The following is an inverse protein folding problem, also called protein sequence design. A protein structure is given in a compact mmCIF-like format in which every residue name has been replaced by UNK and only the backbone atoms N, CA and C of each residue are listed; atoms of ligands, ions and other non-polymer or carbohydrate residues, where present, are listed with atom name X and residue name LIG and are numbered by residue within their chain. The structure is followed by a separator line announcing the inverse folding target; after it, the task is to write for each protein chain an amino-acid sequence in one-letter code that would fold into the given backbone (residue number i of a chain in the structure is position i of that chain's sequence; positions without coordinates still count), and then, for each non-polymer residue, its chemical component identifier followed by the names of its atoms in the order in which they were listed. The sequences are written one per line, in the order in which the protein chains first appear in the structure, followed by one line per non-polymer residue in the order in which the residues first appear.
data_IF_906425875360
#
_entry.id   IF_906425875360
#
_cell.length_a   1.000
_cell.length_b   1.000
_cell.length_c   1.000
_cell.angle_alpha   90.00
_cell.angle_beta   90.00
_cell.angle_gamma   90.00
#
_symmetry.space_group_name_H-M   'P 1'
#
loop_
_entity.id
_entity.type
_entity.pdbx_description
1 polymer ?
#
# COMPACT_ATOMS: atom_id res chain seq x y z
N UNK A 1 -29.06 18.52 -1.14
CA UNK A 1 -27.11 17.51 -1.63
C UNK A 1 -26.33 18.30 -2.20
N UNK A 2 -25.30 19.12 -1.05
CA UNK A 2 -24.53 19.42 -1.58
C UNK A 2 -23.43 19.57 -2.85
N UNK A 3 -23.63 20.27 -4.00
CA UNK A 3 -22.45 20.26 -4.94
C UNK A 3 -21.40 19.67 -5.28
N UNK A 4 -20.50 19.99 -4.00
CA UNK A 4 -18.98 19.34 -3.95
C UNK A 4 -19.28 17.72 -3.86
N UNK A 5 -20.41 16.71 -3.01
CA UNK A 5 -20.42 15.56 -3.30
C UNK A 5 -20.39 14.65 -3.80
N UNK A 6 -20.51 15.22 -5.35
CA UNK A 6 -21.20 14.75 -6.47
C UNK A 6 -20.11 14.83 -7.80
N UNK A 7 -18.62 15.57 -7.39
CA UNK A 7 -17.61 16.07 -8.18
C UNK A 7 -16.34 14.90 -8.15
N UNK A 8 -16.37 13.93 -7.09
CA UNK A 8 -15.77 13.17 -7.25
C UNK A 8 -16.17 11.11 -6.74
N UNK A 9 -17.52 11.15 -7.05
CA UNK A 9 -17.74 10.09 -6.86
C UNK A 9 -17.50 9.19 -8.15
N UNK A 10 -17.74 9.64 -9.19
CA UNK A 10 -17.05 9.03 -10.78
C UNK A 10 -15.28 8.99 -10.53
N UNK A 11 -14.68 9.07 -9.41
CA UNK A 11 -13.46 9.43 -9.22
C UNK A 11 -13.26 7.78 -8.55
N UNK A 12 -14.29 7.80 -7.34
CA UNK A 12 -14.31 6.24 -6.78
C UNK A 12 -14.87 4.97 -7.62
N UNK A 13 -15.70 5.70 -8.25
CA UNK A 13 -16.30 4.34 -9.38
C UNK A 13 -15.47 3.96 -10.22
N UNK A 14 -13.89 4.57 -10.65
CA UNK A 14 -12.82 4.17 -11.39
C UNK A 14 -12.63 3.36 -10.56
N UNK A 15 -12.54 2.79 -9.39
CA UNK A 15 -11.99 1.36 -8.76
C UNK A 15 -12.65 -0.02 -9.11
N UNK A 16 -13.74 0.25 -9.39
CA UNK A 16 -14.83 -1.13 -10.24
C UNK A 16 -14.20 -1.70 -11.23
N UNK A 17 -13.99 -0.97 -12.29
CA UNK A 17 -13.32 -1.27 -13.21
C UNK A 17 -12.08 -1.63 -12.82
N UNK A 18 -11.30 -1.24 -12.53
CA UNK A 18 -9.67 -1.10 -11.51
C UNK A 18 -9.62 -2.34 -11.41
N UNK A 19 -10.43 -2.63 -10.23
CA UNK A 19 -10.84 -3.67 -9.71
C UNK A 19 -10.93 -5.52 -10.34
N UNK A 20 -11.90 -5.04 -11.61
CA UNK A 20 -12.18 -5.96 -12.31
C UNK A 20 -11.15 -6.43 -13.51
N UNK A 21 -10.51 -5.25 -13.69
CA UNK A 21 -9.55 -5.37 -15.03
C UNK A 21 -8.17 -6.61 -13.71
N UNK A 22 -7.69 -6.34 -12.91
CA UNK A 22 -6.92 -6.64 -12.30
C UNK A 22 -7.64 -8.40 -11.62
N UNK A 23 -8.77 -8.56 -11.49
CA UNK A 23 -9.18 -9.85 -11.25
C UNK A 23 -9.22 -10.53 -12.46
N UNK A 24 -9.39 -9.94 -13.65
CA UNK A 24 -9.75 -10.86 -14.85
C UNK A 24 -8.02 -11.22 -15.24
N UNK A 25 -7.28 -10.60 -15.36
CA UNK A 25 -5.55 -10.81 -15.22
C UNK A 25 -5.08 -11.87 -14.66
N UNK A 26 -5.36 -11.78 -13.61
CA UNK A 26 -5.29 -13.14 -12.54
C UNK A 26 -6.27 -14.30 -12.83
N UNK A 27 -7.34 -14.09 -13.09
CA UNK A 27 -8.12 -15.57 -13.56
C UNK A 27 -8.08 -15.78 -15.31
N UNK A 28 -6.44 -14.95 -16.01
CA UNK A 28 -6.56 -15.54 -17.34
C UNK A 28 -5.49 -15.85 -17.32
N UNK A 29 -4.39 -15.63 -16.52
CA UNK A 29 -2.98 -16.58 -16.16
C UNK A 29 -3.31 -17.97 -15.71
N UNK A 30 -4.47 -18.01 -14.68
CA UNK A 30 -4.93 -19.02 -14.09
C UNK A 30 -5.63 -20.19 -14.53
N UNK A 31 -6.52 -19.74 -15.00
CA UNK A 31 -7.93 -20.24 -15.96
C UNK A 31 -7.38 -20.43 -17.32
N UNK A 32 -7.34 -19.65 -18.31
CA UNK A 32 -6.87 -19.87 -19.65
C UNK A 32 -5.34 -19.07 -20.11
N UNK A 33 -4.30 -19.85 -19.76
CA UNK A 33 -2.75 -18.84 -19.84
C UNK A 33 -2.84 -18.76 -21.20
N UNK A 34 -3.01 -20.06 -22.12
CA UNK A 34 -2.88 -19.71 -23.51
C UNK A 34 -3.60 -18.74 -24.19
N UNK A 35 -4.27 -18.62 -23.88
CA UNK A 35 -5.27 -17.28 -24.39
C UNK A 35 -4.77 -16.15 -24.06
N UNK A 36 -4.44 -16.50 -22.43
CA UNK A 36 -4.33 -14.80 -22.01
C UNK A 36 -2.58 -14.26 -22.33
N UNK A 37 -2.11 -14.89 -22.58
CA UNK A 37 -0.51 -14.67 -23.46
C UNK A 37 -0.62 -13.86 -24.52
N UNK A 38 -1.94 -14.07 -25.21
CA UNK A 38 -2.20 -13.38 -26.34
C UNK A 38 -3.18 -12.08 -26.20
N UNK A 39 -3.51 -11.75 -25.39
CA UNK A 39 -4.22 -10.79 -24.69
C UNK A 39 -3.33 -9.85 -23.73
N UNK A 40 -2.56 -10.89 -23.17
CA UNK A 40 -1.19 -9.34 -22.24
C UNK A 40 -0.71 -9.01 -23.24
N UNK A 41 0.31 -9.43 -24.25
CA UNK A 41 0.66 -9.12 -25.31
C UNK A 41 0.29 -7.61 -26.10
N UNK A 42 -0.85 -8.10 -25.79
CA UNK A 42 -1.90 -6.33 -26.77
C UNK A 42 -2.13 -5.11 -25.73
N UNK A 43 -2.73 -5.83 -24.44
CA UNK A 43 -3.29 -4.55 -23.39
C UNK A 43 -2.84 -5.86 -21.93
N UNK A 44 -2.07 -4.91 -21.40
CA UNK A 44 -2.07 -5.50 -19.90
C UNK A 44 -2.66 -4.96 -18.85
N UNK A 45 -4.17 -5.56 -19.08
CA UNK A 45 -5.08 -5.07 -17.78
C UNK A 45 -4.59 -5.33 -16.45
N UNK A 46 -3.72 -5.82 -16.06
CA UNK A 46 -3.61 -6.11 -14.51
C UNK A 46 -2.28 -4.72 -14.78
N UNK A 47 -1.64 -4.62 -15.21
CA UNK A 47 -1.05 -2.69 -15.12
C UNK A 47 -1.63 -2.01 -15.30
N UNK A 48 -2.86 -2.03 -16.21
CA UNK A 48 -3.44 -0.78 -16.15
C UNK A 48 -4.10 -0.52 -15.58
N UNK A 49 -4.76 -1.43 -14.50
CA UNK A 49 -5.99 -1.28 -13.51
C UNK A 49 -5.17 -1.16 -12.14
N UNK A 50 -3.86 -1.69 -12.03
CA UNK A 50 -3.15 -1.02 -10.32
C UNK A 50 -2.67 0.37 -11.12
N UNK A 51 -2.29 0.96 -11.96
CA UNK A 51 -2.16 2.24 -12.55
C UNK A 51 -3.37 3.28 -12.27
N UNK A 52 -4.65 2.57 -12.27
CA UNK A 52 -6.15 3.47 -12.21
C UNK A 52 -6.13 3.36 -10.32
N UNK A 53 -6.02 2.22 -10.13
CA UNK A 53 -5.75 2.36 -8.63
C UNK A 53 -5.00 3.30 -7.53
N UNK A 54 -3.69 3.14 -7.98
CA UNK A 54 -2.91 4.50 -7.29
C UNK A 54 -2.92 5.97 -7.91
N UNK A 55 -3.31 6.14 -9.17
CA UNK A 55 -3.89 7.40 -9.73
C UNK A 55 -4.87 8.27 -8.53
N UNK A 56 -6.32 7.33 -8.53
CA UNK A 56 -7.50 7.33 -7.58
C UNK A 56 -6.95 7.85 -5.97
N UNK A 57 -5.98 6.69 -5.80
CA UNK A 57 -5.74 7.06 -4.33
C UNK A 57 -5.12 8.64 -4.14
N UNK A 58 -3.80 8.87 -4.97
CA UNK A 58 -3.45 10.09 -5.31
C UNK A 58 -4.04 10.84 -4.64
N UNK A 59 -4.76 11.16 -5.60
CA UNK A 59 -6.18 12.16 -5.29
C UNK A 59 -6.91 11.80 -4.05
N UNK A 60 -7.67 11.12 -3.67
CA UNK A 60 -8.19 10.60 -2.48
C UNK A 60 -7.62 10.68 -1.12
N UNK A 61 -6.61 10.35 -1.19
CA UNK A 61 -5.68 9.87 0.20
C UNK A 61 -5.54 11.73 0.45
N UNK A 62 -5.15 12.51 0.17
CA UNK A 62 -4.65 13.89 0.82
C UNK A 62 -6.05 14.42 0.78
N UNK A 63 -7.23 14.21 -0.23
CA UNK A 63 -8.30 15.32 -0.06
C UNK A 63 -9.10 14.32 0.94
N UNK A 64 -8.69 13.23 1.71
CA UNK A 64 -9.48 12.63 2.85
C UNK A 64 -8.75 13.51 3.94
N UNK A 65 -7.68 13.55 4.14
CA UNK A 65 -6.87 14.10 4.98
C UNK A 65 -7.11 15.70 5.29
N UNK A 66 -7.03 16.46 4.50
CA UNK A 66 -7.73 17.89 4.01
C UNK A 66 -8.98 17.87 5.16
N UNK A 67 -10.05 17.16 4.27
CA UNK A 67 -10.86 17.70 4.75
C UNK A 67 -11.92 17.23 6.26
N UNK A 68 -11.51 15.79 6.71
CA UNK A 68 -11.05 15.91 8.23
C UNK A 68 -10.53 16.72 9.08
N UNK A 69 -9.48 17.06 8.53
CA UNK A 69 -8.36 17.74 9.20
C UNK A 69 -7.22 17.27 10.42
N UNK A 70 -7.53 15.65 10.83
CA UNK A 70 -7.38 14.79 11.75
C UNK A 70 -6.26 13.54 11.35
N UNK A 71 -5.37 13.35 11.98
CA UNK A 71 -5.12 12.50 11.58
C UNK A 71 -5.07 10.73 12.19
N UNK A 72 -5.58 10.98 13.43
CA UNK A 72 -6.25 10.32 14.11
C UNK A 72 -7.42 9.66 13.34
N UNK A 73 -8.69 10.40 13.27
CA UNK A 73 -9.55 10.28 12.16
C UNK A 73 -9.33 9.66 10.76
N UNK A 74 -7.76 10.26 9.95
CA UNK A 74 -7.41 9.31 8.76
C UNK A 74 -6.91 7.83 9.29
N UNK A 75 -6.14 7.53 10.13
CA UNK A 75 -5.63 6.38 10.76
C UNK A 75 -6.73 5.27 10.94
N UNK A 76 -7.71 5.79 11.59
CA UNK A 76 -8.76 4.66 12.07
C UNK A 76 -9.63 4.37 11.39
N UNK A 77 -10.29 5.59 10.42
CA UNK A 77 -10.57 5.09 8.87
C UNK A 77 -9.90 4.45 8.07
N UNK A 78 -8.25 4.04 8.18
CA UNK A 78 -8.41 3.17 7.28
C UNK A 78 -7.89 2.31 7.88
N UNK A 79 -7.70 1.55 8.95
CA UNK A 79 -7.19 0.52 9.92
C UNK A 79 -8.75 0.08 9.96
N UNK A 80 -10.06 0.36 10.06
CA UNK A 80 -11.26 -0.24 9.94
C UNK A 80 -11.49 -0.62 8.73
N UNK A 81 -11.06 0.09 7.69
CA UNK A 81 -11.56 -0.03 6.11
C UNK A 81 -10.21 -1.42 5.17
N UNK A 82 -9.05 -1.59 6.28
CA UNK A 82 -7.81 -2.39 5.84
C UNK A 82 -7.99 -4.10 6.72
N UNK A 83 -7.87 -3.65 7.46
CA UNK A 83 -7.08 -4.81 8.50
C UNK A 83 -8.01 -5.91 8.57
N UNK A 84 -9.52 -5.43 8.75
CA UNK A 84 -10.53 -6.72 9.19
C UNK A 84 -10.42 -7.51 7.81
N UNK A 85 -10.54 -7.50 6.67
CA UNK A 85 -10.49 -7.47 5.41
C UNK A 85 -8.88 -8.43 5.16
N UNK A 86 -7.64 -8.15 5.71
CA UNK A 86 -6.74 -8.19 5.58
C UNK A 86 -6.45 -9.35 6.50
N UNK A 87 -6.95 -9.35 7.85
CA UNK A 87 -7.02 -10.55 9.08
C UNK A 87 -7.49 -11.43 8.35
N UNK A 88 -8.94 -11.58 7.42
CA UNK A 88 -9.52 -12.47 6.88
C UNK A 88 -9.06 -13.11 6.02
N UNK A 89 -8.19 -12.49 4.94
CA UNK A 89 -7.67 -12.91 3.54
C UNK A 89 -5.98 -13.72 4.36
N UNK A 90 -5.80 -13.15 4.95
CA UNK A 90 -3.97 -13.94 5.73
C UNK A 90 -4.68 -15.16 6.45
N UNK A 91 -5.86 -14.74 6.95
CA UNK A 91 -6.62 -16.55 7.62
C UNK A 91 -6.96 -17.42 6.67
N UNK A 92 -7.56 -17.29 5.77
CA UNK A 92 -7.94 -18.01 4.75
C UNK A 92 -6.79 -18.33 3.95
N UNK A 93 -6.00 -17.69 3.68
CA UNK A 93 -4.61 -18.74 2.95
C UNK A 93 -3.85 -19.26 3.87
N UNK A 94 -3.40 -18.91 5.35
CA UNK A 94 -3.06 -19.96 5.91
C UNK A 94 -3.72 -20.96 6.05
N UNK A 95 -5.45 -21.28 6.59
CA UNK A 95 -5.62 -22.21 6.44
C UNK A 95 -6.04 -22.85 5.33
N UNK A 96 -6.36 -22.54 4.39
CA UNK A 96 -5.84 -23.36 2.42
C UNK A 96 -5.00 -24.00 2.54
N UNK A 97 -3.54 -23.13 3.03
CA UNK A 97 -2.49 -23.94 3.16
C UNK A 97 -2.16 -24.83 3.98
N UNK A 98 -2.64 -24.61 4.99
CA UNK A 98 -2.92 -25.83 6.21
C UNK A 98 -3.49 -26.99 5.61
N UNK A 99 -4.65 -26.71 4.17
CA UNK A 99 -5.41 -28.07 3.72
C UNK A 99 -4.63 -28.87 2.23
N UNK A 100 -3.21 -27.81 2.28
CA UNK A 100 -2.80 -28.18 0.96
C UNK A 100 -3.17 -27.48 -0.39
N UNK A 101 -4.57 -26.63 -0.34
CA UNK A 101 -5.30 -26.28 -1.42
C UNK A 101 -4.43 -24.56 -2.10
N UNK A 102 -3.56 -23.82 -0.78
CA UNK A 102 -2.87 -22.59 -1.44
C UNK A 102 -1.30 -22.88 -1.31
N UNK A 103 -0.73 -22.58 -2.54
CA UNK A 103 1.13 -22.78 -2.12
C UNK A 103 1.31 -21.42 -1.22
N UNK A 104 2.33 -21.35 -0.26
CA UNK A 104 2.99 -20.06 0.74
C UNK A 104 3.90 -19.87 -0.41
N UNK A 105 4.19 -18.63 0.25
CA UNK A 105 6.04 -18.33 -0.70
C UNK A 105 6.80 -19.06 0.10
N UNK A 106 7.78 -19.88 -0.42
CA UNK A 106 9.06 -20.58 0.23
C UNK A 106 9.76 -19.90 0.79
N UNK A 107 9.47 -18.44 0.94
CA UNK A 107 10.87 -17.63 1.12
C UNK A 107 10.58 -17.32 2.64
N UNK A 108 8.98 -17.14 3.15
CA UNK A 108 8.41 -17.18 4.50
C UNK A 108 9.28 -17.85 5.68
N UNK A 109 9.85 -19.10 5.01
CA UNK A 109 10.54 -19.66 6.42
C UNK A 109 11.80 -19.08 6.91
N UNK A 110 12.51 -18.61 5.67
CA UNK A 110 13.80 -17.92 5.28
C UNK A 110 14.39 -16.90 6.07
N UNK A 111 13.42 -16.33 6.53
CA UNK A 111 13.28 -14.96 7.84
C UNK A 111 12.49 -14.96 9.28
N UNK A 112 12.95 -14.42 9.67
CA UNK A 112 12.24 -14.37 11.19
C UNK A 112 10.77 -14.43 11.33
N UNK A 113 10.52 -15.48 11.81
CA UNK A 113 8.79 -15.57 11.49
C UNK A 113 7.74 -14.18 12.41
N UNK A 114 8.23 -13.48 13.29
CA UNK A 114 7.78 -12.30 14.03
C UNK A 114 8.32 -11.31 13.25
N UNK A 115 9.44 -10.77 12.24
CA UNK A 115 9.23 -10.05 11.63
C UNK A 115 8.62 -10.35 10.01
N UNK A 116 8.30 -11.59 9.67
CA UNK A 116 7.62 -11.51 8.55
C UNK A 116 6.27 -11.25 8.59
N UNK A 117 5.49 -11.53 10.35
CA UNK A 117 4.25 -11.28 10.67
C UNK A 117 3.87 -9.93 10.49
N UNK A 118 5.26 -9.25 11.13
CA UNK A 118 5.41 -7.41 11.85
C UNK A 118 5.11 -7.32 9.91
N UNK A 119 5.80 -7.40 9.53
CA UNK A 119 5.44 -6.41 8.29
C UNK A 119 4.64 -7.03 7.14
N UNK A 120 3.65 -8.46 7.29
CA UNK A 120 2.30 -8.68 6.35
C UNK A 120 0.81 -7.80 7.07
N UNK A 121 1.00 -7.93 8.25
CA UNK A 121 0.33 -7.53 9.35
C UNK A 121 0.00 -5.43 9.04
N UNK A 122 1.50 -5.06 9.17
CA UNK A 122 1.52 -3.71 9.32
C UNK A 122 1.32 -3.38 7.90
N UNK A 123 1.17 -4.42 6.54
CA UNK A 123 1.29 -4.10 5.03
C UNK A 123 2.52 -3.80 4.80
N UNK A 124 3.27 -3.99 5.54
CA UNK A 124 4.95 -3.43 5.19
C UNK A 124 5.97 -4.16 4.22
N UNK A 125 5.46 -5.18 4.09
CA UNK A 125 6.31 -6.40 3.89
C UNK A 125 7.17 -5.78 2.42
N UNK A 126 6.82 -5.69 1.22
CA UNK A 126 7.08 -5.02 -0.12
C UNK A 126 8.68 -4.05 0.41
N UNK A 127 8.06 -3.16 1.44
CA UNK A 127 9.29 -1.60 1.61
C UNK A 127 10.37 -2.44 2.50
N UNK A 128 9.91 -3.57 3.19
CA UNK A 128 10.74 -4.43 3.79
C UNK A 128 11.52 -5.21 3.30
N UNK A 129 11.08 -5.55 2.00
CA UNK A 129 11.70 -6.78 1.36
C UNK A 129 11.53 -8.19 1.72
N UNK A 130 10.43 -8.66 2.63
CA UNK A 130 9.77 -9.69 3.44
C UNK A 130 9.01 -10.51 2.48
N UNK A 131 8.94 -11.67 2.81
CA UNK A 131 8.10 -12.50 1.89
C UNK A 131 6.76 -12.23 2.22
N UNK A 132 5.87 -12.04 1.11
CA UNK A 132 5.10 -12.04 1.54
C UNK A 132 3.78 -13.22 1.51
N UNK A 133 2.45 -13.35 2.30
CA UNK A 133 1.72 -14.39 2.68
C UNK A 133 1.01 -14.50 1.79
N UNK A 134 0.55 -13.29 1.01
CA UNK A 134 -0.69 -13.25 -0.10
C UNK A 134 -0.02 -12.38 -1.17
N UNK A 135 0.85 -12.56 -2.40
CA UNK A 135 1.62 -12.33 -3.51
C UNK A 135 0.75 -10.31 -3.77
N UNK A 136 -0.43 -11.09 -4.05
CA UNK A 136 -0.55 -9.40 -4.31
C UNK A 136 -1.27 -8.24 -3.69
N UNK A 137 -0.71 -8.81 -1.69
CA UNK A 137 -0.47 -7.46 -0.94
C UNK A 137 0.61 -6.45 -1.47
N UNK A 138 1.62 -7.02 -2.15
CA UNK A 138 2.61 -5.55 -2.81
C UNK A 138 1.59 -4.60 -2.75
N UNK A 139 0.44 -4.25 -3.11
CA UNK A 139 -0.24 -3.02 -3.69
C UNK A 139 -0.19 -2.30 -1.93
N UNK A 140 -0.64 -3.14 -1.01
CA UNK A 140 -1.19 -1.74 -0.10
C UNK A 140 0.39 -2.22 0.74
N UNK A 141 1.40 -2.09 0.73
CA UNK A 141 2.26 -1.82 0.59
C UNK A 141 2.74 -0.37 0.01
N UNK A 142 2.79 0.06 -0.99
CA UNK A 142 2.66 0.99 -1.78
C UNK A 142 1.82 2.01 -1.25
N UNK A 143 0.74 1.35 -0.85
CA UNK A 143 -0.74 2.32 -0.36
C UNK A 143 -0.56 3.01 1.22
N UNK A 144 0.15 1.95 1.94
CA UNK A 144 0.83 2.42 2.98
C UNK A 144 1.95 3.45 3.21
N UNK A 145 2.48 3.02 2.58
CA UNK A 145 4.15 4.98 2.15
C UNK A 145 3.08 5.83 1.28
N UNK A 146 2.39 6.32 0.37
CA UNK A 146 1.37 6.93 0.38
C UNK A 146 0.56 7.57 1.71
N UNK A 147 0.18 6.82 2.27
CA UNK A 147 -0.33 7.15 3.35
C UNK A 147 0.65 7.59 4.64
N UNK A 148 1.87 6.95 4.52
CA UNK A 148 3.16 7.70 5.22
C UNK A 148 3.56 9.27 4.63
N UNK A 149 4.00 9.29 3.10
CA UNK A 149 4.22 10.60 3.13
C UNK A 149 2.81 11.46 3.59
N UNK A 150 1.79 11.25 3.03
CA UNK A 150 0.47 11.94 3.27
C UNK A 150 0.28 12.74 4.26
N UNK A 151 0.87 12.11 5.53
CA UNK A 151 0.67 12.01 6.81
C UNK A 151 2.07 12.88 7.30
N UNK A 152 3.14 12.63 6.63
CA UNK A 152 3.64 13.27 7.41
C UNK A 152 3.87 14.95 6.78
N UNK A 153 3.64 15.17 5.38
CA UNK A 153 3.25 16.11 4.94
C UNK A 153 2.39 17.01 5.64
N UNK A 154 1.33 16.54 5.83
CA UNK A 154 0.37 17.04 7.03
C UNK A 154 0.85 17.26 8.05
N UNK A 155 1.28 16.51 9.27
CA UNK A 155 1.92 16.76 10.21
C UNK A 155 3.07 17.81 10.45
N UNK A 156 3.65 18.12 8.93
CA UNK A 156 4.77 19.00 8.89
C UNK A 156 4.52 20.22 8.09
N UNK A 157 2.99 20.60 8.22
CA UNK A 157 2.35 21.53 7.21
C UNK A 157 3.29 21.89 6.00
N UNK A 158 3.30 21.02 5.07
CA UNK A 158 3.86 20.94 3.83
C UNK A 158 3.25 20.25 2.73
N UNK A 159 1.61 20.13 2.81
CA UNK A 159 1.01 19.98 2.07
C UNK A 159 0.88 20.94 0.62
N UNK A 160 0.84 21.73 1.35
CA UNK A 160 0.89 23.08 -0.03
C UNK A 160 2.03 22.73 -1.23
N UNK A 161 3.27 22.03 -0.83
CA UNK A 161 4.48 21.68 -1.82
C UNK A 161 4.18 20.24 -1.87
N UNK A 162 3.46 19.97 -1.91
CA UNK A 162 3.00 17.88 -2.41
C UNK A 162 3.53 17.58 -3.52
N UNK A 163 2.98 18.29 -4.90
CA UNK A 163 3.36 18.00 -6.04
C UNK A 163 4.64 18.33 -6.26
N UNK A 164 5.32 19.47 -5.69
CA UNK A 164 6.90 19.78 -5.95
C UNK A 164 7.75 18.33 -5.52
N UNK A 165 7.38 18.00 -4.13
CA UNK A 165 7.89 17.03 -3.28
C UNK A 165 7.41 15.37 -3.88
N UNK A 166 6.49 14.79 -4.58
CA UNK A 166 6.04 14.28 -5.51
C UNK A 166 6.57 13.86 -6.35
N UNK A 167 7.14 15.02 -7.41
CA UNK A 167 8.07 15.23 -8.58
C UNK A 167 9.58 14.95 -7.80
N UNK A 168 10.13 15.54 -7.21
CA UNK A 168 11.37 15.22 -6.31
C UNK A 168 11.76 14.08 -6.21
N UNK A 169 10.69 13.34 -5.22
CA UNK A 169 10.65 11.76 -4.91
C UNK A 169 10.54 11.05 -5.91
N UNK A 170 9.83 11.13 -6.91
CA UNK A 170 9.93 10.53 -8.35
C UNK A 170 10.66 10.30 -9.21
N UNK A 171 11.76 11.32 -9.59
CA UNK A 171 12.99 12.02 -10.00
C UNK A 171 13.92 10.68 -8.77
N UNK A 172 14.29 11.21 -7.95
CA UNK A 172 14.90 10.28 -7.29
C UNK A 172 14.83 8.63 -7.05
N UNK A 173 13.73 8.35 -7.61
CA UNK A 173 13.53 6.92 -7.16
C UNK A 173 14.11 5.98 -8.40
N UNK A 174 14.34 6.79 -9.37
CA UNK A 174 15.04 5.91 -10.52
C UNK A 174 16.75 6.00 -10.41
N UNK A 175 17.50 7.14 -10.22
CA UNK A 175 18.48 6.64 -9.65
C UNK A 175 18.98 5.72 -8.55
N UNK A 176 18.21 6.15 -7.65
CA UNK A 176 17.80 4.79 -6.57
C UNK A 176 17.87 3.52 -6.88
N UNK A 177 16.46 3.19 -7.88
CA UNK A 177 16.47 1.76 -8.51
C UNK A 177 17.60 1.52 -8.91
N UNK A 178 18.31 2.60 -9.74
CA UNK A 178 19.31 1.94 -10.43
C UNK A 178 20.72 1.90 -10.03
N UNK A 179 21.04 2.48 -8.62
CA UNK A 179 22.26 2.77 -8.04
C UNK A 179 22.23 1.40 -6.83
N UNK A 180 20.93 0.96 -6.02
CA UNK A 180 20.80 -0.01 -5.15
C UNK A 180 20.55 -1.42 -5.81
N UNK A 181 21.95 -2.20 -6.04
CA UNK A 181 21.78 -3.32 -6.96
C UNK A 181 21.13 -4.33 -5.52
N UNK A 182 20.18 -4.80 -5.64
CA UNK A 182 19.19 -5.53 -4.98
C UNK A 182 20.00 -6.88 -4.51
N UNK A 183 21.05 -6.92 -3.95
CA UNK A 183 22.06 -8.11 -3.31
C UNK A 183 22.72 -7.37 -2.06
N UNK A 184 21.72 -6.59 -1.54
CA UNK A 184 22.25 -5.37 -0.16
C UNK A 184 22.04 -6.24 1.16
N UNK A 185 21.21 -7.75 1.15
CA UNK A 185 20.22 -8.12 1.98
C UNK A 185 20.97 -9.73 2.75
N UNK A 186 22.35 -9.30 2.98
CA UNK A 186 22.78 -10.76 3.72
C UNK A 186 22.75 -10.36 5.43
N UNK A 187 21.59 -10.81 6.23
CA UNK A 187 21.68 -10.42 7.42
C UNK A 187 21.49 -9.17 8.75
N UNK A 188 22.54 -8.23 7.88
CA UNK A 188 22.42 -6.58 8.26
C UNK A 188 20.90 -6.46 8.39
N UNK A 189 20.27 -7.12 7.19
CA UNK A 189 18.82 -5.96 6.19
C UNK A 189 18.22 -6.46 7.39
N UNK A 190 17.85 -7.57 8.10
CA UNK A 190 16.90 -8.00 8.74
C UNK A 190 16.33 -6.94 10.06
N UNK A 191 17.92 -6.61 10.59
CA UNK A 191 17.43 -5.92 11.80
C UNK A 191 17.40 -4.27 11.49
N UNK A 192 18.03 -3.52 9.89
CA UNK A 192 17.03 -2.49 9.32
C UNK A 192 15.81 -2.75 9.27
N UNK A 193 15.38 -3.43 8.47
CA UNK A 193 14.02 -4.27 8.23
C UNK A 193 12.89 -4.08 9.52
N UNK A 194 13.27 -4.51 10.94
CA UNK A 194 12.88 -4.34 11.93
C UNK A 194 12.72 -3.03 12.32
N UNK A 195 13.70 -2.49 12.48
CA UNK A 195 13.64 -0.84 12.74
C UNK A 195 13.03 0.01 11.89
N UNK A 196 13.33 -0.47 10.76
CA UNK A 196 11.96 0.45 9.70
C UNK A 196 10.48 0.07 9.64
N UNK A 197 10.00 -1.42 9.82
CA UNK A 197 9.07 -1.99 10.48
C UNK A 197 8.42 -1.22 12.03
N UNK A 198 9.10 -1.14 12.53
CA UNK A 198 8.90 -0.22 14.07
C UNK A 198 9.09 0.93 13.91
N UNK A 199 9.79 1.74 13.06
CA UNK A 199 9.24 3.19 12.52
C UNK A 199 8.20 3.67 12.25
N UNK A 200 7.71 3.11 11.10
CA UNK A 200 6.46 2.92 10.49
C UNK A 200 5.26 2.84 11.35
N UNK A 201 5.50 1.73 12.14
CA UNK A 201 4.35 1.50 13.35
C UNK A 201 4.33 3.26 14.51
N UNK A 202 5.55 3.15 14.99
CA UNK A 202 5.88 4.58 15.95
C UNK A 202 5.50 5.61 15.05
N UNK A 203 5.88 6.23 13.52
CA UNK A 203 4.84 7.12 13.19
C UNK A 203 3.02 7.29 13.20
N UNK A 204 3.38 5.73 12.67
CA UNK A 204 1.53 5.88 13.18
C UNK A 204 1.10 6.22 14.18
N UNK A 205 1.31 5.62 15.32
CA UNK A 205 1.01 5.77 16.65
C UNK A 205 1.28 7.31 16.68
N UNK A 206 2.60 7.99 16.59
CA UNK A 206 2.73 9.22 17.25
C UNK A 206 2.06 10.20 16.24
N UNK A 207 1.27 9.53 15.24
CA UNK A 207 0.05 10.85 14.73
C UNK A 207 -1.06 10.51 14.99
N UNK A 208 -1.27 9.50 14.92
CA UNK A 208 -2.66 8.61 16.01
C UNK A 208 -3.20 9.59 16.88
N UNK A 209 -1.99 9.22 18.02
CA UNK A 209 -2.22 9.36 18.87
C UNK A 209 -1.94 10.93 20.10
N UNK A 210 -0.94 11.57 18.83
CA UNK A 210 -0.68 13.18 19.08
C UNK A 210 -1.40 14.25 19.68
N UNK A 211 -1.49 14.77 20.67
CA UNK A 211 -2.53 16.20 21.24
C UNK A 211 -2.08 17.39 20.99
N UNK A 212 -3.22 17.92 20.40
CA UNK A 212 -2.93 19.86 20.01
C UNK A 212 -2.56 19.52 18.53
N UNK A 213 -2.14 21.37 18.10
CA UNK A 213 -1.90 21.34 16.93
C UNK A 213 -1.57 20.78 15.72
N UNK A 214 -0.32 19.54 16.70
CA UNK A 214 0.60 18.48 15.87
C UNK A 214 -0.76 17.71 14.82
N UNK A 215 -1.83 17.58 15.57
CA UNK A 215 -2.74 16.56 15.21
C UNK A 215 -4.01 16.84 14.18
N UNK A 216 -3.86 18.53 14.20
CA UNK A 216 -5.44 19.01 13.60
C UNK A 216 -4.95 20.07 12.61
N UNK A 217 -3.56 20.52 13.04
CA UNK A 217 -3.28 21.54 12.02
C UNK A 217 -2.74 21.16 10.91
N UNK A 218 -3.20 21.07 9.66
CA UNK A 218 -2.46 21.76 8.22
C UNK A 218 -3.52 22.51 7.50
N UNK A 219 -4.40 23.21 7.75
CA UNK A 219 -4.94 24.24 6.52
C UNK A 219 -4.51 25.38 6.70
N UNK A 220 -3.08 25.81 6.17
CA UNK A 220 -3.12 27.90 5.64
C UNK A 220 -2.56 27.32 4.09
#
# INVERSE_FOLDING_TARGET
MSPASTRLAWLDALRGPAALAVTLHHAGWTYAPALWVVVDRRIDLGTWGVFVFFLVSGYIIPASLERHGDLRAFWTGRAFRLLPLLLVAIGLALLLAAAGLFPLDPGLGERPAPLVALGNLTMSQELLNLPPVIGVTWTLSYELAFYLICAALYATRQSHRSAGIAVGLALAAVPLGLLLPGATINGGADLAAALLALAVVAAVLVTALGRGPARTAAAV
#
